data_IF_434198706403
#
_entry.id   IF_434198706403
#
_cell.length_a   1.000
_cell.length_b   1.000
_cell.length_c   1.000
_cell.angle_alpha   90.00
_cell.angle_beta   90.00
_cell.angle_gamma   90.00
#
_symmetry.space_group_name_H-M   'P 1'
#
loop_
_entity.id
_entity.type
_entity.pdbx_description
1 polymer ?
#
# COMPACT_ATOMS: atom_id res chain seq x y z
N UNK A 1 25.85 -12.45 -12.72
CA UNK A 1 25.79 -11.37 -11.86
C UNK A 1 24.78 -10.85 -12.06
N UNK A 2 24.00 -10.66 -11.01
CA UNK A 2 22.38 -9.58 -10.90
C UNK A 2 22.89 -8.86 -9.95
N UNK A 3 23.27 -7.94 -10.41
CA UNK A 3 23.73 -6.17 -9.46
C UNK A 3 22.14 -5.53 -8.58
N UNK A 4 21.96 -5.77 -7.49
CA UNK A 4 20.72 -4.96 -6.78
C UNK A 4 21.29 -3.61 -7.41
N UNK A 5 19.61 -2.98 -7.49
CA UNK A 5 19.30 -1.45 -7.58
C UNK A 5 19.12 -1.70 -5.84
N UNK A 6 19.84 -0.99 -5.33
CA UNK A 6 20.28 0.00 -4.14
C UNK A 6 19.61 1.39 -3.94
N UNK A 7 18.33 1.15 -3.46
CA UNK A 7 17.38 2.51 -3.16
C UNK A 7 17.65 2.95 -1.81
N UNK A 8 18.44 3.55 -1.34
CA UNK A 8 19.12 4.39 -0.38
C UNK A 8 17.90 5.15 0.34
N UNK A 9 17.34 5.15 0.94
CA UNK A 9 16.59 6.76 2.16
C UNK A 9 16.73 6.25 3.21
N UNK A 10 17.00 7.70 3.93
CA UNK A 10 17.69 7.97 4.85
C UNK A 10 16.87 7.99 6.18
N UNK A 11 17.44 8.32 7.13
CA UNK A 11 16.49 7.71 8.57
C UNK A 11 15.21 8.26 8.50
N UNK A 12 13.77 6.79 7.69
CA UNK A 12 12.72 7.33 8.24
C UNK A 12 12.16 6.37 8.98
N UNK A 13 12.12 7.62 10.70
CA UNK A 13 11.12 6.78 11.48
C UNK A 13 10.24 5.49 11.46
N UNK A 14 10.21 4.68 11.88
CA UNK A 14 9.22 3.50 12.08
C UNK A 14 8.15 3.85 11.84
N UNK A 15 7.04 3.81 10.99
CA UNK A 15 5.64 4.42 10.61
C UNK A 15 5.46 3.66 11.90
N UNK A 16 4.36 3.96 13.06
CA UNK A 16 3.50 3.60 13.53
C UNK A 16 1.90 4.26 13.08
N UNK A 17 1.86 2.63 12.60
CA UNK A 17 0.34 2.17 11.86
C UNK A 17 -0.98 2.25 13.35
N UNK A 18 -2.08 2.96 13.21
CA UNK A 18 -3.25 2.28 14.04
C UNK A 18 -4.17 0.85 13.41
N UNK A 19 -3.70 0.28 13.95
CA UNK A 19 -4.81 -1.04 13.90
C UNK A 19 -6.39 -1.25 14.47
N UNK A 20 -6.27 -0.63 15.34
CA UNK A 20 -7.82 -0.28 16.34
C UNK A 20 -8.84 -0.30 15.94
N UNK A 21 -9.82 -0.76 16.05
CA UNK A 21 -11.17 -1.42 15.50
C UNK A 21 -11.91 -0.12 14.89
N UNK A 22 -11.69 1.06 15.19
CA UNK A 22 -12.13 2.87 14.41
C UNK A 22 -11.37 2.68 13.27
N UNK A 23 -10.49 2.43 13.08
CA UNK A 23 -9.15 2.51 12.00
C UNK A 23 -9.19 1.25 11.13
N UNK A 24 -9.85 0.24 11.26
CA UNK A 24 -9.84 -0.76 10.45
C UNK A 24 -11.41 -0.48 10.04
N UNK A 25 -12.26 -0.42 10.60
CA UNK A 25 -13.66 -0.05 9.96
C UNK A 25 -13.73 1.37 9.38
N UNK A 26 -12.76 2.26 9.48
CA UNK A 26 -12.70 3.45 8.06
C UNK A 26 -11.81 2.99 7.20
N UNK A 27 -11.05 2.04 6.97
CA UNK A 27 -10.91 1.68 5.77
C UNK A 27 -11.47 0.65 5.27
N UNK A 28 -11.89 -0.27 6.14
CA UNK A 28 -12.81 -1.37 5.06
C UNK A 28 -14.17 -0.83 4.83
N UNK A 29 -14.88 0.05 4.83
CA UNK A 29 -15.39 1.05 4.69
C UNK A 29 -15.73 1.68 3.18
N UNK A 30 -14.44 2.84 3.15
CA UNK A 30 -13.82 3.02 2.58
C UNK A 30 -13.33 2.04 0.80
N UNK A 31 -12.73 1.32 0.91
CA UNK A 31 -12.62 0.04 0.30
C UNK A 31 -13.50 -0.26 -0.47
N UNK A 32 -14.66 -0.44 0.43
CA UNK A 32 -15.96 -1.08 -0.28
C UNK A 32 -16.75 -0.02 -0.87
N UNK A 33 -16.83 1.08 -0.77
CA UNK A 33 -17.09 2.04 -1.37
C UNK A 33 -16.57 2.61 -2.60
N UNK A 34 -15.32 2.40 -2.41
CA UNK A 34 -14.24 2.98 -3.69
C UNK A 34 -13.88 2.24 -4.70
N UNK A 35 -13.69 0.52 -4.20
CA UNK A 35 -13.05 0.06 -5.04
C UNK A 35 -13.80 -0.16 -6.43
N UNK A 36 -15.58 -0.77 -6.40
CA UNK A 36 -16.02 -0.74 -7.58
C UNK A 36 -15.81 0.90 -8.54
N UNK A 37 -15.38 2.03 -7.93
CA UNK A 37 -15.17 3.02 -8.71
C UNK A 37 -13.84 3.15 -9.44
N UNK A 38 -12.87 2.21 -9.12
CA UNK A 38 -11.34 2.77 -9.70
C UNK A 38 -11.15 1.73 -10.74
N UNK A 39 -10.69 2.45 -11.83
CA UNK A 39 -10.14 1.64 -13.04
C UNK A 39 -9.33 0.68 -13.12
N UNK A 40 -9.76 -0.36 -13.39
CA UNK A 40 -8.30 -1.48 -13.86
C UNK A 40 -7.32 -1.17 -13.98
N UNK A 41 -6.00 -1.73 -13.03
CA UNK A 41 -5.04 -1.31 -13.40
C UNK A 41 -4.41 0.48 -12.39
N UNK A 42 -5.44 0.82 -11.83
CA UNK A 42 -5.12 1.88 -10.99
C UNK A 42 -5.34 1.19 -9.47
N UNK A 43 -4.87 2.34 -8.59
CA UNK A 43 -4.88 2.16 -7.19
C UNK A 43 -5.08 3.37 -6.35
N UNK A 44 -5.75 3.26 -5.78
CA UNK A 44 -5.93 4.81 -4.71
C UNK A 44 -5.54 4.62 -3.26
N UNK A 45 -4.17 5.03 -2.76
CA UNK A 45 -3.79 5.09 -1.55
C UNK A 45 -4.03 5.94 -0.89
N UNK A 46 -4.40 5.89 0.41
CA UNK A 46 -4.56 7.02 1.31
C UNK A 46 -4.67 7.31 2.47
N UNK A 47 -3.93 8.06 3.55
CA UNK A 47 -3.46 8.12 4.67
C UNK A 47 -4.51 9.24 5.73
N UNK A 48 -4.81 8.90 6.79
CA UNK A 48 -6.05 9.42 8.09
C UNK A 48 -4.68 9.27 9.33
N UNK A 49 -4.64 10.88 9.64
CA UNK A 49 -3.76 11.26 10.99
C UNK A 49 -4.85 10.61 12.38
N UNK A 50 -4.13 9.84 13.31
CA UNK A 50 -4.94 9.60 14.41
C UNK A 50 -4.64 10.42 15.14
N UNK A 51 -5.48 10.75 16.40
CA UNK A 51 -6.87 9.93 16.69
C UNK A 51 -8.18 10.48 15.77
N UNK A 52 -9.05 9.54 14.86
CA UNK A 52 -10.24 9.69 14.19
C UNK A 52 -10.69 10.09 15.00
N UNK A 53 -11.23 11.44 14.58
CA UNK A 53 -12.06 12.02 15.76
C UNK A 53 -13.89 12.31 15.53
N UNK A 54 -14.15 12.29 14.41
CA UNK A 54 -15.30 12.31 13.50
C UNK A 54 -15.32 10.91 12.54
N UNK A 55 -15.23 9.55 12.91
CA UNK A 55 -15.11 8.66 11.92
C UNK A 55 -15.87 8.39 10.87
N UNK A 56 -17.22 8.43 11.18
CA UNK A 56 -18.05 8.93 10.02
C UNK A 56 -18.31 9.41 9.03
N UNK A 57 -18.13 10.86 9.60
CA UNK A 57 -17.97 11.90 8.77
C UNK A 57 -16.72 12.24 8.01
N UNK A 58 -15.59 11.99 8.40
CA UNK A 58 -14.03 11.74 7.72
C UNK A 58 -14.53 10.90 7.02
N UNK A 59 -15.11 9.47 7.08
CA UNK A 59 -15.20 8.62 5.70
C UNK A 59 -16.25 9.23 4.66
N UNK A 60 -17.11 9.78 4.99
CA UNK A 60 -18.40 10.19 3.94
C UNK A 60 -17.51 11.37 2.77
N UNK A 61 -17.06 12.10 3.44
CA UNK A 61 -16.00 13.45 3.06
C UNK A 61 -14.72 12.70 2.37
N UNK A 62 -14.31 11.93 2.67
CA UNK A 62 -13.41 11.36 1.91
C UNK A 62 -13.44 10.35 0.87
N UNK A 63 -14.77 9.72 0.93
CA UNK A 63 -15.12 8.88 -0.10
C UNK A 63 -15.92 10.03 -1.40
N UNK A 64 -16.87 11.20 -0.74
CA UNK A 64 -17.10 12.42 -1.80
C UNK A 64 -15.89 12.94 -2.40
N UNK A 65 -15.45 13.06 -1.29
CA UNK A 65 -13.76 13.82 -2.43
C UNK A 65 -13.08 13.08 -3.33
N UNK A 66 -12.97 11.37 -3.24
CA UNK A 66 -12.38 10.93 -4.02
C UNK A 66 -12.82 10.38 -5.41
N UNK A 67 -14.45 9.85 -4.91
CA UNK A 67 -15.36 9.55 -6.18
C UNK A 67 -15.44 11.01 -6.89
N UNK A 68 -15.56 12.27 -6.38
CA UNK A 68 -15.06 13.40 -7.36
C UNK A 68 -14.03 13.36 -8.07
N UNK A 69 -13.02 13.14 -7.65
CA UNK A 69 -11.83 13.15 -8.55
C UNK A 69 -11.30 11.75 -9.09
N UNK A 70 -12.29 11.11 -8.96
CA UNK A 70 -12.47 9.49 -10.27
C UNK A 70 -13.31 10.02 -11.00
N UNK A 71 -14.12 10.55 -11.29
CA UNK A 71 -15.21 10.98 -12.41
C UNK A 71 -14.32 12.32 -13.24
N UNK A 72 -13.55 12.85 -12.10
CA UNK A 72 -12.79 14.00 -13.07
C UNK A 72 -11.65 13.53 -14.33
N UNK A 73 -10.98 12.64 -13.55
CA UNK A 73 -10.02 11.96 -14.07
C UNK A 73 -9.01 12.12 -13.20
N UNK A 74 -7.99 11.49 -13.06
CA UNK A 74 -6.75 11.75 -12.19
C UNK A 74 -5.51 12.75 -12.89
N UNK A 75 -6.25 14.21 -12.35
CA UNK A 75 -5.37 14.78 -13.03
C UNK A 75 -4.25 15.40 -11.95
N UNK A 76 -4.68 15.38 -10.46
CA UNK A 76 -3.75 15.42 -9.45
C UNK A 76 -3.26 14.16 -9.08
N UNK A 77 -2.00 13.76 -8.49
CA UNK A 77 -1.30 12.38 -7.92
C UNK A 77 -1.70 12.66 -6.73
N UNK A 78 -1.57 13.65 -5.69
CA UNK A 78 -1.82 13.65 -4.48
C UNK A 78 -2.86 15.01 -3.94
N UNK A 79 -3.48 14.30 -2.91
CA UNK A 79 -4.40 15.91 -2.21
C UNK A 79 -4.11 15.42 -1.00
N UNK A 80 -3.68 16.73 -0.41
CA UNK A 80 -3.82 16.72 0.59
C UNK A 80 -4.32 17.66 1.84
N UNK A 81 -5.34 17.23 2.51
CA UNK A 81 -6.52 18.32 3.19
C UNK A 81 -6.71 17.83 4.46
N UNK A 82 -7.08 18.84 5.40
CA UNK A 82 -7.89 18.53 6.19
C UNK A 82 -9.12 17.61 6.60
N UNK A 83 -9.20 17.37 6.90
CA UNK A 83 -10.59 16.69 7.30
C UNK A 83 -11.83 16.14 8.35
N UNK A 84 -12.44 17.18 8.74
CA UNK A 84 -12.80 16.86 10.50
C UNK A 84 -11.79 16.44 11.63
N UNK A 85 -10.75 17.35 11.25
CA UNK A 85 -9.60 17.40 11.81
C UNK A 85 -8.93 16.71 11.74
N UNK A 86 -8.50 15.77 10.70
CA UNK A 86 -7.97 14.52 10.65
C UNK A 86 -6.83 15.15 9.40
N UNK A 87 -5.65 15.03 9.40
CA UNK A 87 -4.65 15.16 8.19
C UNK A 87 -4.89 13.76 7.18
N UNK A 88 -5.29 14.32 5.72
CA UNK A 88 -5.61 13.14 4.97
C UNK A 88 -5.09 13.86 3.76
N UNK A 89 -4.65 12.32 3.20
CA UNK A 89 -3.66 12.73 2.08
C UNK A 89 -4.08 11.18 1.13
N UNK A 90 -4.04 11.56 -0.13
CA UNK A 90 -4.65 10.79 -0.99
C UNK A 90 -3.79 10.55 -2.26
N UNK A 91 -3.44 9.37 -2.56
CA UNK A 91 -1.98 9.18 -3.88
C UNK A 91 -2.76 8.53 -4.57
N UNK A 92 -3.07 8.94 -5.98
CA UNK A 92 -3.04 8.16 -7.30
C UNK A 92 -1.92 7.02 -7.62
N UNK A 93 -2.03 5.82 -7.68
CA UNK A 93 -0.71 5.27 -8.59
C UNK A 93 -1.24 3.90 -9.61
N UNK A 94 -0.35 3.89 -10.66
CA UNK A 94 -0.93 2.77 -11.33
C UNK A 94 -0.35 1.13 -11.20
N UNK A 95 -1.15 0.53 -10.88
CA UNK A 95 -0.94 -0.90 -10.45
C UNK A 95 -0.20 -1.67 -11.22
N UNK A 96 0.81 -2.36 -11.18
CA UNK A 96 1.14 -3.52 -12.37
C UNK A 96 0.37 -4.38 -12.12
N UNK A 97 0.25 -5.00 -11.08
CA UNK A 97 -0.47 -6.05 -9.93
C UNK A 97 -1.82 -5.51 -10.57
N UNK A 98 -2.31 -6.98 -10.86
CA UNK A 98 -4.28 -6.64 -10.92
C UNK A 98 -4.63 -6.99 -9.40
N UNK A 99 -4.73 -5.84 -8.29
CA UNK A 99 -5.22 -6.40 -6.70
C UNK A 99 -6.60 -6.47 -6.63
N UNK A 100 -7.01 -7.47 -5.79
CA UNK A 100 -7.93 -7.73 -5.45
C UNK A 100 -9.17 -6.55 -5.00
N UNK A 101 -8.03 -5.54 -3.73
CA UNK A 101 -8.63 -4.41 -4.10
C UNK A 101 -7.52 -3.33 -4.18
N UNK A 102 -8.56 -1.87 -5.02
CA UNK A 102 -8.40 -1.39 -5.71
C UNK A 102 -7.80 0.18 -4.60
N UNK A 103 -8.19 -0.07 -3.48
CA UNK A 103 -7.89 0.91 -2.07
C UNK A 103 -6.93 0.53 -0.90
N UNK A 104 -6.05 1.02 -0.66
CA UNK A 104 -5.52 1.05 0.00
C UNK A 104 -5.28 2.25 1.44
N UNK A 105 -5.22 1.62 2.15
CA UNK A 105 -5.74 2.68 3.79
C UNK A 105 -4.54 2.18 4.81
N UNK A 106 -4.09 3.21 5.29
CA UNK A 106 -3.05 3.92 6.43
C UNK A 106 -4.11 4.55 7.35
N UNK A 107 -4.15 4.18 9.03
CA UNK A 107 -4.13 5.56 9.90
C UNK A 107 -3.17 5.29 10.44
N UNK A 108 -2.23 6.79 10.50
CA UNK A 108 -1.19 6.97 10.91
C UNK A 108 -1.18 7.77 12.21
N UNK A 109 0.22 7.57 13.34
CA UNK A 109 0.15 8.88 14.10
C UNK A 109 0.68 10.23 13.66
N UNK A 110 0.82 11.05 14.07
CA UNK A 110 0.63 11.74 13.60
C UNK A 110 2.33 12.62 12.94
N UNK A 111 3.33 11.92 13.60
CA UNK A 111 4.94 11.77 13.70
C UNK A 111 5.33 11.32 12.36
N UNK A 112 4.00 10.10 11.87
CA UNK A 112 4.36 9.55 10.56
C UNK A 112 4.56 10.41 9.52
N UNK A 113 5.13 10.61 8.28
CA UNK A 113 4.93 11.15 6.94
C UNK A 113 4.51 9.61 5.82
N UNK A 114 2.94 10.52 5.64
CA UNK A 114 2.40 9.54 4.68
C UNK A 114 3.08 9.26 3.67
N UNK A 115 3.60 10.24 3.07
CA UNK A 115 4.26 10.10 1.56
C UNK A 115 5.41 8.49 1.64
N UNK A 116 6.06 8.22 2.67
CA UNK A 116 6.87 6.66 2.64
C UNK A 116 6.01 5.88 2.82
N UNK A 117 4.97 5.53 3.09
CA UNK A 117 3.92 4.58 3.05
C UNK A 117 3.29 3.99 1.87
N UNK A 118 3.26 6.10 1.08
CA UNK A 118 2.88 5.26 -0.16
C UNK A 118 3.55 5.19 -0.96
N UNK A 119 5.06 5.25 -0.84
CA UNK A 119 6.29 4.81 -1.96
C UNK A 119 6.24 3.22 -0.77
N UNK A 120 6.42 3.07 -0.41
CA UNK A 120 6.56 1.57 0.17
C UNK A 120 5.22 0.76 -0.84
N UNK A 121 4.04 1.24 -0.28
CA UNK A 121 2.88 0.33 -0.99
C UNK A 121 3.66 0.49 -2.48
N UNK A 122 3.62 1.65 -3.66
CA UNK A 122 3.88 1.78 -4.61
C UNK A 122 4.81 0.76 -5.34
N UNK A 123 6.12 0.85 -4.33
CA UNK A 123 7.37 -0.43 -4.40
C UNK A 123 6.72 -1.53 -4.50
N UNK A 124 6.00 -1.78 -3.22
CA UNK A 124 5.33 -3.31 -3.49
C UNK A 124 4.67 -4.14 -4.93
N UNK A 125 3.72 -2.94 -5.29
CA UNK A 125 2.72 -3.04 -6.03
C UNK A 125 3.65 -3.24 -7.34
N UNK A 126 4.78 -2.48 -7.66
CA UNK A 126 5.76 -2.65 -8.72
C UNK A 126 6.53 -3.53 -8.97
N UNK A 127 6.95 -4.47 -7.79
CA UNK A 127 7.67 -5.47 -7.49
C UNK A 127 6.99 -7.14 -8.07
N UNK A 128 5.48 -6.64 -7.56
CA UNK A 128 4.88 -7.71 -7.80
C UNK A 128 4.08 -7.85 -9.02
N UNK A 129 3.98 -6.75 -9.75
CA UNK A 129 3.23 -6.47 -11.55
C UNK A 129 4.88 -6.85 -11.61
N UNK A 130 5.66 -6.30 -11.60
CA UNK A 130 6.94 -7.21 -12.62
C UNK A 130 7.28 -8.18 -12.56
N UNK A 131 7.21 -9.23 -11.71
CA UNK A 131 7.21 -10.39 -11.33
C UNK A 131 6.18 -11.15 -12.04
N UNK A 132 5.02 -10.84 -12.07
CA UNK A 132 3.58 -11.16 -12.58
C UNK A 132 4.40 -11.22 -14.18
N UNK A 133 4.72 -10.41 -14.26
CA UNK A 133 4.95 -10.13 -16.38
C UNK A 133 6.37 -11.39 -16.71
N UNK A 134 7.23 -11.69 -15.65
CA UNK A 134 8.45 -12.69 -15.94
C UNK A 134 7.57 -13.80 -15.98
N UNK A 135 7.36 -14.30 -17.00
CA UNK A 135 7.09 -15.64 -17.28
C UNK A 135 7.81 -16.43 -17.28
N UNK A 136 7.48 -17.71 -16.25
CA UNK A 136 8.98 -18.87 -16.25
C UNK A 136 8.81 -19.37 -17.47
N UNK A 137 9.79 -19.66 -18.19
CA UNK A 137 9.92 -20.79 -19.19
C UNK A 137 9.29 -21.71 -19.27
N UNK A 138 8.49 -22.14 -20.10
CA UNK A 138 7.27 -22.95 -20.26
C UNK A 138 7.30 -24.50 -19.71
N UNK A 139 8.87 -24.50 -19.29
CA UNK A 139 8.81 -26.36 -18.47
C UNK A 139 9.13 -26.00 -17.00
N UNK A 140 9.19 -24.63 -16.24
CA UNK A 140 9.35 -24.57 -14.80
C UNK A 140 8.02 -25.27 -13.82
N UNK A 141 7.87 -26.69 -13.69
CA UNK A 141 6.85 -26.89 -12.92
C UNK A 141 6.83 -26.48 -11.46
N UNK A 142 7.74 -26.13 -10.93
CA UNK A 142 8.45 -25.77 -9.40
C UNK A 142 7.57 -24.17 -9.02
N UNK A 143 7.79 -24.24 -7.67
CA UNK A 143 7.48 -23.35 -6.50
C UNK A 143 7.61 -22.00 -7.00
N UNK A 144 6.77 -20.98 -7.47
CA UNK A 144 7.67 -19.90 -7.73
C UNK A 144 7.87 -18.78 -6.20
N UNK A 145 9.29 -18.00 -5.89
CA UNK A 145 9.14 -17.60 -4.76
C UNK A 145 9.33 -16.31 -5.31
N UNK A 146 8.75 -14.93 -4.61
CA UNK A 146 9.55 -13.79 -4.95
C UNK A 146 10.06 -13.18 -3.39
N UNK A 147 11.67 -12.42 -4.02
CA UNK A 147 12.09 -12.09 -3.12
C UNK A 147 11.96 -10.89 -3.15
N UNK A 148 12.32 -9.47 -2.09
CA UNK A 148 12.07 -8.23 -2.41
C UNK A 148 13.10 -8.09 -1.58
N UNK A 149 14.50 -7.00 -2.06
CA UNK A 149 15.69 -6.31 -1.50
C UNK A 149 15.29 -5.23 -0.63
N UNK A 150 15.10 -4.75 0.49
CA UNK A 150 14.87 -3.45 0.71
C UNK A 150 16.24 -2.93 2.10
N UNK A 151 16.52 -2.41 1.86
CA UNK A 151 17.50 -1.34 2.86
C UNK A 151 16.87 -0.45 3.89
N UNK A 152 15.87 -0.88 4.14
CA UNK A 152 14.94 -0.22 5.61
C UNK A 152 15.11 -1.53 6.50
N UNK A 153 14.71 -0.81 7.81
CA UNK A 153 14.81 -1.68 9.28
C UNK A 153 14.15 -2.43 9.15
N UNK A 154 14.19 -3.67 9.45
CA UNK A 154 12.96 -4.85 9.50
C UNK A 154 11.79 -4.61 10.79
N UNK A 155 11.57 -3.75 11.20
CA UNK A 155 10.65 -2.82 12.00
C UNK A 155 9.56 -2.69 10.89
N UNK A 156 9.73 -2.19 9.67
CA UNK A 156 8.89 -1.87 8.82
C UNK A 156 8.05 -3.58 7.97
N UNK A 157 8.16 -4.46 8.48
CA UNK A 157 8.05 -5.99 7.81
C UNK A 157 6.17 -5.20 8.53
N UNK A 158 5.54 -4.75 9.51
CA UNK A 158 4.54 -4.93 9.80
C UNK A 158 3.74 -4.04 8.90
N UNK A 159 4.29 -3.18 8.18
CA UNK A 159 3.89 -2.42 7.11
C UNK A 159 3.91 -2.70 5.44
N UNK A 160 5.10 -3.35 5.40
CA UNK A 160 4.94 -4.32 4.57
C UNK A 160 3.66 -5.50 4.18
N UNK A 161 3.50 -5.99 5.63
CA UNK A 161 1.90 -7.55 6.33
C UNK A 161 0.54 -6.53 5.55
N UNK A 162 0.64 -5.28 6.09
CA UNK A 162 -0.46 -4.51 6.20
C UNK A 162 -0.93 -4.22 4.90
N UNK A 163 -0.38 -3.74 3.86
CA UNK A 163 -0.39 -3.57 2.36
C UNK A 163 -0.53 -4.34 1.83
N UNK A 164 0.57 -5.48 2.00
CA UNK A 164 -0.08 -6.92 1.33
C UNK A 164 -1.46 -7.61 1.70
N UNK A 165 -1.57 -7.66 2.77
CA UNK A 165 -3.25 -7.91 3.23
C UNK A 165 -4.05 -6.99 2.69
N UNK A 166 -4.16 -6.04 2.55
CA UNK A 166 -5.11 -5.10 1.86
C UNK A 166 -5.29 -5.31 0.19
N UNK A 167 -4.14 -5.58 -0.26
CA UNK A 167 -3.71 -5.63 -1.74
C UNK A 167 -4.78 -7.49 -2.64
N UNK A 168 -5.01 -7.98 -1.41
CA UNK A 168 -5.86 -9.47 -1.86
C UNK A 168 -5.66 -9.94 -3.12
N UNK A 169 -3.59 -9.57 -3.05
CA UNK A 169 -3.53 -10.49 -4.63
C UNK A 169 -3.14 -11.98 -4.28
N UNK A 170 -4.61 -12.42 -5.29
CA UNK A 170 -3.66 -13.78 -5.00
C UNK A 170 -2.78 -14.03 -6.31
N UNK A 171 -1.46 -14.54 -5.50
CA UNK A 171 -0.42 -14.67 -5.96
C UNK A 171 0.13 -15.34 -6.42
N UNK A 172 0.41 -15.97 -7.43
CA UNK A 172 0.96 -16.97 -7.74
C UNK A 172 2.30 -17.26 -7.48
N UNK A 173 2.86 -16.38 -6.54
CA UNK A 173 4.10 -17.32 -5.60
C UNK A 173 3.65 -17.62 -4.30
N UNK A 174 4.22 -19.09 -4.26
CA UNK A 174 4.17 -19.86 -2.79
C UNK A 174 4.61 -19.11 -1.55
N UNK A 175 5.67 -18.25 -2.00
CA UNK A 175 6.28 -17.12 -1.26
C UNK A 175 6.76 -16.10 -1.38
N UNK A 176 6.59 -15.37 -0.63
CA UNK A 176 7.20 -13.61 -0.20
C UNK A 176 8.05 -13.73 0.63
N UNK A 177 8.97 -13.31 0.25
CA UNK A 177 10.42 -13.06 1.15
C UNK A 177 10.90 -11.21 1.26
N UNK A 178 10.73 -10.93 2.42
CA UNK A 178 12.00 -9.55 2.55
C UNK A 178 12.47 -9.69 2.98
N UNK A 179 14.09 -8.84 2.22
CA UNK A 179 15.49 -9.24 3.02
C UNK A 179 15.62 -7.86 2.94
N UNK A 180 16.03 -7.85 4.91
CA UNK A 180 16.38 -6.28 5.47
C UNK A 180 18.04 -5.89 4.86
N UNK A 181 18.57 -4.94 4.93
CA UNK A 181 19.73 -4.39 5.38
C UNK A 181 20.72 -5.40 6.46
N UNK A 182 19.93 -5.60 7.40
CA UNK A 182 21.08 -6.54 8.20
C UNK A 182 20.77 -7.38 7.90
N UNK A 183 20.13 -8.56 7.21
CA UNK A 183 20.07 -9.57 5.96
C UNK A 183 18.99 -10.59 6.81
N UNK A 184 18.45 -10.03 7.48
CA UNK A 184 16.54 -10.39 8.28
C UNK A 184 15.98 -11.09 7.04
N UNK A 185 15.93 -11.35 7.19
CA UNK A 185 14.75 -12.19 6.37
C UNK A 185 13.29 -12.71 6.42
N UNK A 186 12.21 -11.81 6.58
CA UNK A 186 10.89 -11.82 6.57
C UNK A 186 9.86 -12.62 6.34
N UNK A 187 9.32 -13.03 5.51
CA UNK A 187 7.73 -13.54 5.13
C UNK A 187 6.28 -12.80 5.34
N UNK A 188 5.82 -12.48 4.32
CA UNK A 188 5.23 -11.47 3.64
C UNK A 188 3.37 -12.36 3.79
N UNK A 189 3.62 -13.62 3.05
CA UNK A 189 2.29 -14.55 2.85
C UNK A 189 2.45 -15.81 4.13
N UNK A 190 1.80 -15.92 4.45
CA UNK A 190 1.19 -17.41 5.31
C UNK A 190 0.35 -18.22 5.00
#
# INVERSE_FOLDING_TARGET
MIEPVVAGHGDDAVPRLRFDKVALRLISRLQAALSPQVADGQVVMLAVTAPIRLPSKTAEELESNISECLRRGPVQVEIGETICGNQTRVRFARGGARPASKVIGFVHNPDTDPRVLFDLAAALLNYIGAAAVKHPTESFGGERWLVIADERDPAWIATYRHVYSQLGVSSEFSKMLVVFADGQVETLNA
#
